data_IF_693842473973
#
_entry.id   IF_693842473973
#
_cell.length_a   1.000
_cell.length_b   1.000
_cell.length_c   1.000
_cell.angle_alpha   90.00
_cell.angle_beta   90.00
_cell.angle_gamma   90.00
#
_symmetry.space_group_name_H-M   'P 1'
#
loop_
_entity.id
_entity.type
_entity.pdbx_description
1 polymer ?
#
# COMPACT_ATOMS: atom_id res chain seq x y z
N UNK A 1 -20.48 -0.10 19.09
CA UNK A 1 -20.14 1.20 19.46
C UNK A 1 -21.00 2.22 18.10
N UNK A 2 -21.02 3.53 18.22
CA UNK A 2 -21.41 4.30 16.53
C UNK A 2 -20.14 4.81 16.29
N UNK A 3 -19.53 4.60 15.43
CA UNK A 3 -18.43 5.25 14.65
C UNK A 3 -18.97 6.55 14.13
N UNK A 4 -17.66 7.67 14.64
CA UNK A 4 -18.14 8.79 13.91
C UNK A 4 -17.89 9.04 12.18
N UNK A 5 -17.06 8.77 11.62
CA UNK A 5 -16.80 8.71 10.38
C UNK A 5 -16.67 7.20 9.48
N UNK A 6 -16.16 6.22 9.87
CA UNK A 6 -16.35 5.11 9.67
C UNK A 6 -17.64 4.33 8.71
N UNK A 7 -18.71 4.91 9.48
CA UNK A 7 -19.76 4.38 9.33
C UNK A 7 -20.41 5.08 7.71
N UNK A 8 -20.19 6.62 7.93
CA UNK A 8 -19.93 7.29 6.19
C UNK A 8 -19.30 7.09 5.22
N UNK A 9 -18.26 6.22 5.00
CA UNK A 9 -17.31 5.78 4.45
C UNK A 9 -17.25 4.39 3.70
N UNK A 10 -18.11 4.32 2.45
CA UNK A 10 -17.96 3.24 1.67
C UNK A 10 -16.98 2.76 0.82
N UNK A 11 -16.39 3.95 -0.02
CA UNK A 11 -15.43 4.25 -0.85
C UNK A 11 -14.61 5.15 -0.78
N UNK A 12 -13.40 5.05 -1.26
CA UNK A 12 -12.48 5.83 -1.19
C UNK A 12 -12.57 7.52 -1.24
N UNK A 13 -13.47 8.15 -2.55
CA UNK A 13 -14.39 8.68 -2.67
C UNK A 13 -14.95 9.85 -1.62
N UNK A 14 -15.47 8.85 -0.59
CA UNK A 14 -16.28 9.44 0.24
C UNK A 14 -15.38 9.50 1.45
N UNK A 15 -14.05 8.94 2.14
CA UNK A 15 -12.79 9.24 3.14
C UNK A 15 -12.25 10.29 2.24
N UNK A 16 -12.07 11.05 0.85
CA UNK A 16 -11.47 12.23 0.26
C UNK A 16 -12.29 13.66 0.51
N UNK A 17 -13.81 13.33 0.88
CA UNK A 17 -14.56 14.39 1.70
C UNK A 17 -14.27 14.89 3.16
N UNK A 18 -13.38 13.73 3.85
CA UNK A 18 -12.75 14.41 4.64
C UNK A 18 -11.79 15.34 5.00
N UNK A 19 -12.03 16.25 6.29
CA UNK A 19 -10.99 16.94 6.63
C UNK A 19 -9.57 16.23 7.08
N UNK A 20 -8.58 16.85 6.51
CA UNK A 20 -7.09 15.91 7.51
C UNK A 20 -7.06 15.68 8.75
N UNK A 21 -8.10 16.80 9.40
CA UNK A 21 -7.93 16.74 10.63
C UNK A 21 -9.03 15.72 11.47
N UNK A 22 -9.54 15.05 10.90
CA UNK A 22 -10.51 13.65 11.09
C UNK A 22 -10.11 12.36 10.59
N UNK A 23 -8.73 12.53 9.79
CA UNK A 23 -7.85 10.99 9.51
C UNK A 23 -7.67 10.50 10.74
N UNK A 24 -7.16 10.83 11.28
CA UNK A 24 -6.49 9.93 12.98
C UNK A 24 -7.55 9.26 13.74
N UNK A 25 -8.90 10.11 13.67
CA UNK A 25 -9.74 9.69 14.40
C UNK A 25 -10.46 8.35 13.44
N UNK A 26 -10.72 8.41 12.38
CA UNK A 26 -10.61 7.33 11.33
C UNK A 26 -10.01 6.36 11.49
N UNK A 27 -8.87 6.43 11.54
CA UNK A 27 -8.03 5.20 11.48
C UNK A 27 -7.79 4.59 13.22
N UNK A 28 -8.42 5.04 14.08
CA UNK A 28 -8.46 4.67 15.36
C UNK A 28 -9.79 3.69 15.42
N UNK A 29 -10.79 4.21 14.60
CA UNK A 29 -12.29 3.47 14.18
C UNK A 29 -12.20 2.56 13.63
N UNK A 30 -11.03 2.26 12.20
CA UNK A 30 -10.91 1.46 11.68
C UNK A 30 -10.13 0.26 12.60
N UNK A 31 -9.10 0.73 13.37
CA UNK A 31 -8.30 -0.43 14.16
C UNK A 31 -9.54 -1.26 14.93
N UNK A 32 -9.99 -0.11 15.78
CA UNK A 32 -11.48 -0.77 16.76
C UNK A 32 -12.33 -1.55 15.90
N UNK A 33 -12.87 -1.44 14.63
CA UNK A 33 -13.48 -2.21 13.93
C UNK A 33 -12.45 -3.57 13.72
N UNK A 34 -11.34 -3.47 13.24
CA UNK A 34 -10.64 -4.80 12.81
C UNK A 34 -10.34 -5.77 13.82
N UNK A 35 -10.05 -4.85 15.42
CA UNK A 35 -10.24 -5.84 16.59
C UNK A 35 -11.38 -6.42 16.72
N UNK A 36 -12.49 -5.96 16.80
CA UNK A 36 -13.94 -6.35 17.13
C UNK A 36 -14.43 -7.37 16.21
N UNK A 37 -14.11 -7.07 14.79
CA UNK A 37 -14.24 -8.49 13.62
C UNK A 37 -13.24 -9.34 13.82
N UNK A 38 -11.93 -9.41 13.63
CA UNK A 38 -11.25 -10.51 14.10
C UNK A 38 -11.52 -11.54 15.47
N UNK A 39 -11.63 -10.57 16.81
CA UNK A 39 -11.97 -11.48 17.81
C UNK A 39 -13.20 -12.26 17.49
N UNK A 40 -13.79 -11.99 16.49
CA UNK A 40 -15.02 -13.50 16.09
C UNK A 40 -15.03 -14.36 15.37
N UNK A 41 -13.77 -13.81 14.23
CA UNK A 41 -13.38 -14.57 12.72
C UNK A 41 -12.16 -14.12 12.91
N UNK A 42 -10.99 -15.49 13.25
CA UNK A 42 -9.37 -15.16 13.42
C UNK A 42 -8.97 -15.05 11.70
N UNK A 43 -7.71 -13.83 12.06
CA UNK A 43 -7.28 -13.34 10.78
C UNK A 43 -5.69 -12.66 11.01
N UNK A 44 -5.07 -12.31 10.27
CA UNK A 44 -4.13 -11.39 10.11
C UNK A 44 -4.13 -9.77 10.97
N UNK A 45 -4.33 -9.95 12.68
CA UNK A 45 -4.24 -9.15 13.06
C UNK A 45 -3.29 -7.66 12.75
N UNK A 46 -1.93 -8.54 13.69
CA UNK A 46 -0.86 -7.31 13.85
C UNK A 46 -0.31 -6.59 12.55
N UNK A 47 -0.53 -7.28 11.51
CA UNK A 47 -0.50 -6.86 10.16
C UNK A 47 -1.29 -5.74 9.85
N UNK A 48 -2.18 -6.04 9.92
CA UNK A 48 -3.59 -5.58 9.16
C UNK A 48 -3.65 -3.65 10.03
N UNK A 49 -3.41 -4.22 11.38
CA UNK A 49 -3.29 -2.93 12.36
C UNK A 49 -2.14 -2.08 11.83
N UNK A 50 -0.87 -2.29 11.33
CA UNK A 50 0.11 -1.92 11.29
C UNK A 50 -0.28 -1.05 10.01
N UNK A 51 -0.88 -0.96 9.19
CA UNK A 51 -0.93 -0.69 8.09
C UNK A 51 -2.55 0.50 7.71
N UNK A 52 -2.61 0.28 9.04
CA UNK A 52 -4.22 1.28 8.81
C UNK A 52 -3.70 2.97 8.25
N UNK A 53 -2.96 3.48 8.84
CA UNK A 53 -2.69 5.16 8.81
C UNK A 53 -2.09 5.27 7.58
N UNK A 54 -1.11 4.06 6.60
CA UNK A 54 -0.69 3.85 5.47
C UNK A 54 -1.79 3.56 4.60
N UNK A 55 -3.07 2.58 4.80
CA UNK A 55 -4.00 2.76 4.10
C UNK A 55 -5.07 3.75 3.90
N UNK A 56 -5.28 4.26 4.90
CA UNK A 56 -5.97 5.69 4.98
C UNK A 56 -5.20 6.79 4.17
N UNK A 57 -3.94 7.26 4.26
CA UNK A 57 -3.37 8.15 3.65
C UNK A 57 -3.11 7.48 1.77
N UNK A 58 -2.76 6.29 1.46
CA UNK A 58 -3.03 5.98 0.00
C UNK A 58 -4.00 6.32 -0.59
N UNK A 59 -5.20 5.98 0.20
CA UNK A 59 -6.65 6.17 -0.38
C UNK A 59 -6.99 7.65 -0.67
N UNK A 60 -6.32 8.43 0.67
CA UNK A 60 -6.46 9.36 0.15
C UNK A 60 -5.93 10.22 -0.81
N UNK A 61 -4.76 10.28 -0.53
CA UNK A 61 -3.99 10.84 -1.88
C UNK A 61 -4.00 10.57 -3.48
N UNK A 62 -4.11 8.88 -3.83
CA UNK A 62 -4.36 8.46 -4.73
C UNK A 62 -5.83 8.39 -5.24
N UNK A 63 -5.72 7.94 -6.48
CA UNK A 63 -7.13 8.07 -7.41
C UNK A 63 -7.29 7.40 -7.28
N UNK A 64 -7.59 6.21 -6.36
CA UNK A 64 -8.21 4.17 -6.56
C UNK A 64 -9.93 4.84 -7.05
N UNK A 65 -10.31 3.95 -8.11
CA UNK A 65 -9.15 2.48 -8.45
C UNK A 65 -8.01 2.60 -9.94
N UNK A 66 -8.03 3.96 -10.64
CA UNK A 66 -7.52 4.65 -11.45
C UNK A 66 -5.91 4.66 -11.08
N UNK A 67 -5.67 4.60 -10.23
CA UNK A 67 -4.16 4.85 -9.29
C UNK A 67 -4.10 3.56 -8.63
N UNK A 68 -3.34 2.36 -9.07
CA UNK A 68 -3.43 0.72 -8.43
C UNK A 68 -2.48 0.84 -7.68
N UNK A 69 -3.07 0.07 -6.76
CA UNK A 69 -2.36 -0.44 -5.01
C UNK A 69 -2.31 -1.80 -5.44
N UNK A 70 -0.80 -2.34 -5.26
CA UNK A 70 -0.25 -3.77 -5.10
C UNK A 70 -0.08 -4.09 -3.91
N UNK A 71 -0.49 -4.76 -2.94
CA UNK A 71 -0.71 -5.34 -1.56
C UNK A 71 0.11 -6.63 -1.91
N UNK A 72 1.85 -6.99 -1.32
CA UNK A 72 2.49 -7.71 -0.99
C UNK A 72 2.14 -9.05 -0.08
N UNK A 73 1.26 -9.82 -0.85
CA UNK A 73 0.87 -11.30 -0.15
C UNK A 73 -1.02 -10.54 0.25
N UNK A 74 -0.91 -9.47 0.79
CA UNK A 74 -2.34 -8.75 1.13
C UNK A 74 -3.12 -9.31 2.23
N UNK A 75 -2.15 -10.36 3.02
CA UNK A 75 -2.56 -10.19 4.83
C UNK A 75 -2.38 -8.50 5.47
N UNK A 76 -2.40 -7.59 4.91
CA UNK A 76 -2.00 -6.49 5.31
C UNK A 76 -3.13 -5.37 4.73
N UNK A 77 -4.20 -6.01 4.33
CA UNK A 77 -4.95 -5.09 3.14
C UNK A 77 -5.86 -5.05 3.50
N UNK A 78 -6.85 -5.55 5.10
CA UNK A 78 -7.97 -5.27 5.42
C UNK A 78 -8.93 -3.98 5.56
N UNK A 79 -7.81 -3.37 5.88
CA UNK A 79 -8.49 -1.59 6.18
C UNK A 79 -8.48 -1.08 4.81
N UNK A 80 -7.44 -1.91 3.60
CA UNK A 80 -8.20 -1.55 2.22
C UNK A 80 -9.27 -2.37 1.72
N UNK A 81 -9.75 -3.27 2.14
CA UNK A 81 -11.14 -3.58 1.92
C UNK A 81 -11.93 -3.56 2.51
N UNK A 82 -11.94 -2.98 3.68
CA UNK A 82 -12.76 -1.79 4.64
C UNK A 82 -13.49 -0.94 3.77
N UNK A 83 -12.38 0.15 3.18
CA UNK A 83 -12.93 1.41 3.00
C UNK A 83 -12.93 0.97 1.06
N UNK A 84 -13.42 -0.06 0.96
CA UNK A 84 -13.68 -0.22 -0.62
C UNK A 84 -14.31 -1.07 -1.08
N UNK A 85 -15.63 -0.58 -0.15
CA UNK A 85 -16.85 -1.15 -0.31
C UNK A 85 -17.58 -2.93 0.18
N UNK A 86 -16.10 -2.95 1.12
CA UNK A 86 -16.83 -4.25 1.65
C UNK A 86 -16.80 -4.12 3.17
N UNK A 87 -16.91 -3.23 3.86
CA UNK A 87 -16.87 -3.07 5.38
C UNK A 87 -18.23 -3.84 5.81
N UNK A 88 -19.07 -4.08 5.43
CA UNK A 88 -20.53 -4.34 5.87
C UNK A 88 -20.73 -5.79 5.56
N UNK A 89 -20.13 -6.39 4.64
CA UNK A 89 -19.50 -8.38 4.35
C UNK A 89 -17.91 -8.32 5.30
N UNK A 90 -17.09 -7.70 5.68
CA UNK A 90 -15.92 -8.26 6.57
C UNK A 90 -16.27 -9.56 7.49
N UNK A 91 -17.17 -9.48 7.76
CA UNK A 91 -17.89 -10.40 9.25
C UNK A 91 -17.39 -11.66 8.10
N UNK A 92 -17.74 -11.96 6.93
CA UNK A 92 -17.65 -13.01 5.87
C UNK A 92 -16.43 -13.14 5.72
N UNK A 93 -14.72 -12.39 5.67
CA UNK A 93 -13.54 -12.76 4.91
C UNK A 93 -12.84 -13.94 5.90
N UNK A 94 -12.65 -14.59 4.24
CA UNK A 94 -11.65 -15.77 5.09
C UNK A 94 -12.80 -16.94 4.79
N UNK A 95 -13.93 -16.95 4.97
CA UNK A 95 -15.26 -17.85 5.08
C UNK A 95 -15.71 -18.09 3.51
N UNK A 96 -16.12 -19.79 3.48
CA UNK A 96 -16.15 -19.99 2.38
C UNK A 96 -17.43 -19.47 2.04
N UNK A 97 -18.00 -19.29 1.03
CA UNK A 97 -18.57 -18.35 0.19
C UNK A 97 -18.73 -16.68 0.46
N UNK A 98 -17.71 -16.48 1.55
CA UNK A 98 -17.40 -15.30 1.74
C UNK A 98 -16.48 -14.43 0.94
N UNK A 99 -15.95 -13.02 1.65
CA UNK A 99 -14.60 -12.13 1.25
C UNK A 99 -13.33 -12.92 0.89
N UNK A 100 -12.51 -13.32 -0.02
CA UNK A 100 -11.27 -13.77 -0.01
C UNK A 100 -10.66 -13.46 1.04
N UNK A 101 -9.61 -13.76 1.39
CA UNK A 101 -8.62 -13.78 2.07
C UNK A 101 -7.56 -12.90 1.58
N UNK A 102 -7.57 -12.49 0.71
CA UNK A 102 -7.02 -11.35 0.13
C UNK A 102 -7.60 -10.58 -1.05
N UNK A 103 -7.20 -9.30 -1.62
CA UNK A 103 -7.54 -8.53 -2.40
C UNK A 103 -7.44 -9.37 -3.80
N UNK A 104 -8.62 -9.11 -4.32
CA UNK A 104 -8.32 -10.14 -5.47
C UNK A 104 -9.73 -9.44 -6.79
N UNK A 105 -9.46 -9.13 -7.85
CA UNK A 105 -9.69 -8.01 -9.17
C UNK A 105 -11.55 -9.01 -9.20
N UNK A 106 -11.36 -10.37 -8.93
CA UNK A 106 -12.86 -10.85 -8.99
C UNK A 106 -13.78 -10.65 -7.91
N UNK A 107 -13.64 -10.07 -6.68
CA UNK A 107 -14.12 -9.14 -5.61
C UNK A 107 -14.36 -7.82 -5.74
N UNK A 108 -13.36 -7.09 -6.47
CA UNK A 108 -13.46 -5.97 -6.48
C UNK A 108 -12.34 -4.82 -7.38
N UNK A 109 -13.22 -3.82 -7.78
CA UNK A 109 -12.58 -2.72 -9.20
C UNK A 109 -11.00 -2.42 -8.22
N UNK A 110 -10.70 -2.42 -6.75
CA UNK A 110 -9.95 -1.80 -6.34
C UNK A 110 -8.89 -2.41 -6.06
N UNK A 111 -9.01 -3.84 -6.56
CA UNK A 111 -7.90 -5.01 -6.51
C UNK A 111 -7.17 -5.21 -7.36
N UNK A 112 -6.12 -4.46 -7.35
CA UNK A 112 -5.55 -4.55 -8.63
C UNK A 112 -4.80 -6.29 -9.10
N UNK A 113 -4.50 -6.91 -8.21
CA UNK A 113 -3.61 -7.82 -8.20
C UNK A 113 -3.61 -8.96 -7.17
N UNK A 114 -3.58 -10.46 -7.50
CA UNK A 114 -3.65 -11.47 -6.18
C UNK A 114 -2.12 -11.48 -5.90
N UNK A 115 -1.97 -11.52 -4.72
CA UNK A 115 -0.66 -11.67 -4.51
C UNK A 115 -1.17 -12.99 -3.28
N UNK A 116 -0.80 -14.32 -4.11
CA UNK A 116 -0.90 -15.49 -3.23
C UNK A 116 0.74 -15.38 -1.84
N UNK A 117 1.43 -15.58 -2.78
CA UNK A 117 3.18 -15.39 -2.11
C UNK A 117 3.35 -14.21 -2.23
N UNK A 118 4.93 -14.06 -1.61
CA UNK A 118 5.49 -12.79 -0.60
C UNK A 118 6.19 -12.57 -1.87
N UNK A 119 7.02 -10.83 -2.09
CA UNK A 119 8.06 -10.59 -2.87
C UNK A 119 7.61 -10.53 -4.14
N UNK A 120 6.53 -10.45 -4.71
CA UNK A 120 5.98 -10.60 -5.74
C UNK A 120 5.36 -9.04 -6.16
N UNK A 121 4.89 -8.60 -5.41
CA UNK A 121 4.56 -6.79 -5.95
C UNK A 121 4.99 -5.46 -6.24
N UNK A 122 6.27 -5.87 -6.25
CA UNK A 122 7.39 -4.75 -6.70
C UNK A 122 7.44 -5.42 -8.72
N UNK A 123 7.71 -6.77 -9.16
CA UNK A 123 7.76 -7.40 -10.45
C UNK A 123 6.14 -7.27 -10.89
N UNK A 124 5.02 -7.39 -10.17
CA UNK A 124 3.79 -6.81 -10.63
C UNK A 124 3.31 -5.55 -11.07
N UNK A 125 4.12 -4.39 -10.26
CA UNK A 125 3.67 -3.32 -10.13
C UNK A 125 4.25 -2.55 -11.28
N UNK A 126 5.48 -2.90 -11.46
CA UNK A 126 6.22 -2.72 -13.06
C UNK A 126 5.76 -3.39 -13.83
N UNK A 127 4.95 -4.60 -13.69
CA UNK A 127 4.53 -5.13 -15.38
C UNK A 127 3.08 -4.46 -15.49
N UNK A 128 2.40 -3.90 -14.40
CA UNK A 128 1.31 -2.61 -14.88
C UNK A 128 1.57 -1.62 -15.38
N UNK A 129 2.83 -0.96 -14.81
CA UNK A 129 3.25 0.27 -15.38
C UNK A 129 3.73 0.05 -16.72
N UNK A 130 4.30 -1.01 -17.34
CA UNK A 130 5.05 -0.99 -18.73
C UNK A 130 4.10 -1.46 -19.29
N UNK A 131 3.34 -1.86 -19.16
CA UNK A 131 1.76 -2.86 -19.75
C UNK A 131 0.91 -1.31 -20.27
N UNK A 132 0.69 -0.81 -19.37
CA UNK A 132 0.27 0.67 -19.42
C UNK A 132 0.59 2.00 -20.35
N UNK A 133 1.91 1.62 -20.59
CA UNK A 133 2.80 2.48 -21.49
C UNK A 133 2.99 1.83 -22.58
N UNK A 134 3.41 0.72 -22.81
CA UNK A 134 2.98 -0.05 -24.02
C UNK A 134 1.68 -0.31 -24.72
N UNK A 135 0.68 -0.19 -23.54
CA UNK A 135 -0.46 0.31 -24.35
C UNK A 135 -0.79 1.31 -25.48
N UNK A 136 -0.25 2.19 -24.24
CA UNK A 136 -0.09 3.75 -24.89
C UNK A 136 0.52 4.17 -26.27
N UNK A 137 1.88 3.07 -26.65
CA UNK A 137 2.36 3.40 -27.55
C UNK A 137 1.52 2.87 -29.08
N UNK A 138 0.89 1.23 -28.66
CA UNK A 138 -0.39 0.87 -29.73
C UNK A 138 -1.31 1.50 -29.80
N UNK A 139 -1.65 2.44 -29.06
CA UNK A 139 -2.29 3.69 -29.65
C UNK A 139 -1.98 4.78 -30.24
N UNK A 140 -0.86 4.77 -30.83
CA UNK A 140 -0.28 5.94 -31.82
C UNK A 140 0.48 6.88 -31.12
N UNK A 141 0.70 6.94 -29.49
CA UNK A 141 1.61 7.89 -29.10
C UNK A 141 3.17 7.06 -29.40
N UNK A 142 3.96 7.65 -29.55
CA UNK A 142 5.19 7.77 -29.82
C UNK A 142 6.26 8.45 -28.79
N UNK A 143 7.14 7.80 -27.82
CA UNK A 143 8.37 8.80 -27.56
C UNK A 143 8.11 9.28 -26.45
N UNK A 144 8.34 10.03 -25.89
CA UNK A 144 8.41 11.04 -24.21
C UNK A 144 7.00 11.65 -24.05
N UNK A 145 6.37 12.02 -25.07
CA UNK A 145 5.04 12.15 -25.37
C UNK A 145 4.30 11.15 -24.63
N UNK A 146 4.54 9.97 -25.45
CA UNK A 146 3.45 8.93 -24.97
C UNK A 146 3.64 8.50 -23.58
N UNK A 147 4.82 8.41 -22.88
CA UNK A 147 5.03 8.59 -21.59
C UNK A 147 4.64 9.71 -20.73
N UNK A 148 4.55 10.90 -20.97
CA UNK A 148 4.02 11.93 -20.22
C UNK A 148 2.56 12.37 -20.58
N UNK A 149 1.70 11.31 -21.26
CA UNK A 149 0.66 11.20 -21.15
C UNK A 149 -0.08 10.47 -20.64
N UNK A 150 0.83 8.92 -20.59
CA UNK A 150 0.71 7.98 -19.49
C UNK A 150 0.91 8.60 -18.23
N UNK A 151 1.67 9.20 -18.17
CA UNK A 151 2.52 9.67 -16.16
C UNK A 151 1.35 10.56 -16.20
N UNK A 152 0.46 10.77 -16.64
CA UNK A 152 -0.61 12.22 -16.23
C UNK A 152 -1.86 11.29 -15.83
N UNK A 153 -1.62 10.19 -15.93
CA UNK A 153 -3.46 9.24 -15.67
C UNK A 153 -3.41 8.16 -15.04
N UNK A 154 -2.55 7.24 -14.01
CA UNK A 154 -2.49 6.48 -13.85
C UNK A 154 -0.95 6.04 -13.09
N UNK A 155 -0.86 6.06 -11.87
CA UNK A 155 0.39 5.60 -10.67
C UNK A 155 0.16 4.24 -10.32
N UNK A 156 1.10 3.56 -9.80
CA UNK A 156 1.26 1.81 -9.43
C UNK A 156 1.56 2.14 -8.08
N UNK A 157 1.51 1.93 -7.19
CA UNK A 157 1.96 1.37 -5.76
C UNK A 157 2.33 0.21 -5.50
N UNK A 158 3.04 -0.53 -5.35
CA UNK A 158 3.72 -1.49 -4.17
C UNK A 158 3.68 -1.42 -2.89
N UNK A 159 3.08 -2.18 -2.29
CA UNK A 159 3.12 -2.14 -0.80
C UNK A 159 3.83 -3.35 -0.24
N UNK A 160 5.02 -3.62 0.40
CA UNK A 160 5.97 -4.77 0.73
C UNK A 160 6.40 -4.78 2.05
N UNK A 161 5.37 -5.93 2.98
CA UNK A 161 6.19 -5.88 4.17
C UNK A 161 7.75 -5.97 4.34
N UNK A 162 8.94 -5.92 5.08
CA UNK A 162 10.16 -6.21 5.31
C UNK A 162 9.96 -7.43 5.44
N UNK A 163 9.47 -8.30 6.18
CA UNK A 163 9.57 -9.99 5.79
C UNK A 163 9.31 -10.65 4.21
N UNK A 164 8.61 -9.79 3.30
CA UNK A 164 8.77 -10.35 1.55
C UNK A 164 10.08 -9.26 1.28
N UNK A 165 10.43 -8.42 1.50
CA UNK A 165 11.65 -8.05 0.92
C UNK A 165 12.73 -8.88 0.89
N UNK A 166 12.73 -10.02 1.93
CA UNK A 166 13.74 -11.14 1.83
C UNK A 166 13.78 -11.64 0.36
N UNK A 167 12.54 -11.79 -0.21
CA UNK A 167 12.88 -12.98 -1.05
C UNK A 167 13.84 -12.31 -2.72
N UNK A 168 14.26 -13.28 -3.17
CA UNK A 168 15.15 -12.99 -4.02
C UNK A 168 13.91 -12.09 -5.31
N UNK A 169 12.87 -12.51 -5.44
CA UNK A 169 12.20 -12.03 -6.81
C UNK A 169 11.89 -10.49 -6.31
N UNK A 170 11.89 -10.10 -5.06
CA UNK A 170 11.81 -8.30 -4.97
C UNK A 170 13.19 -7.79 -4.95
N UNK A 171 14.11 -8.37 -4.96
CA UNK A 171 15.25 -7.76 -5.51
C UNK A 171 15.59 -7.61 -6.75
N UNK A 172 14.96 -9.18 -7.78
CA UNK A 172 15.06 -8.75 -9.48
C UNK A 172 13.93 -7.82 -9.69
N UNK A 173 12.92 -7.69 -8.82
CA UNK A 173 11.93 -6.40 -9.07
C UNK A 173 12.57 -5.22 -9.15
N UNK A 174 13.61 -4.88 -8.06
CA UNK A 174 13.84 -3.64 -7.44
C UNK A 174 15.03 -3.48 -8.66
N UNK A 175 15.90 -4.55 -9.16
CA UNK A 175 17.06 -4.08 -9.82
C UNK A 175 16.33 -3.88 -11.17
N UNK A 176 15.26 -3.78 -12.11
CA UNK A 176 14.51 -3.93 -12.77
C UNK A 176 13.89 -2.69 -12.93
N UNK A 177 13.70 -2.22 -11.81
CA UNK A 177 12.99 -0.53 -11.88
C UNK A 177 13.83 0.26 -12.29
N UNK A 178 15.52 -0.33 -11.21
CA UNK A 178 16.50 0.55 -12.04
C UNK A 178 16.46 0.94 -13.28
N UNK A 179 16.91 -0.08 -14.20
CA UNK A 179 16.55 -0.33 -15.65
C UNK A 179 15.52 1.11 -16.29
N UNK A 180 14.03 1.00 -15.91
CA UNK A 180 13.35 1.79 -16.94
C UNK A 180 13.00 2.46 -16.38
N UNK A 181 12.79 3.87 -16.73
CA UNK A 181 12.10 4.93 -16.53
C UNK A 181 10.64 4.81 -15.92
N UNK A 182 10.37 5.07 -14.91
CA UNK A 182 8.96 4.90 -14.27
C UNK A 182 8.63 5.60 -13.27
N UNK A 183 7.39 5.27 -12.70
CA UNK A 183 6.36 6.44 -12.05
C UNK A 183 6.42 4.95 -10.76
N UNK A 184 6.53 4.06 -10.67
CA UNK A 184 6.44 3.06 -9.49
C UNK A 184 6.45 3.68 -8.34
N UNK A 185 5.77 3.81 -7.40
CA UNK A 185 6.31 3.79 -5.85
C UNK A 185 6.48 3.04 -5.19
N UNK A 186 7.04 2.35 -4.26
CA UNK A 186 7.52 1.34 -4.06
C UNK A 186 7.70 1.68 -1.89
N UNK A 187 6.77 1.23 -1.24
CA UNK A 187 6.29 1.82 0.05
C UNK A 187 7.11 0.51 0.73
N UNK A 188 7.95 0.80 1.21
CA UNK A 188 8.11 -0.70 2.43
C UNK A 188 7.90 -0.38 3.82
N UNK A 189 6.38 -1.42 4.21
CA UNK A 189 6.26 -1.10 5.65
C UNK A 189 7.31 -2.27 6.48
N UNK A 190 8.20 -1.31 6.91
CA UNK A 190 9.27 -2.13 8.45
C UNK A 190 9.02 -1.75 9.41
N UNK A 191 8.41 -3.02 10.12
CA UNK A 191 8.30 -3.67 11.88
C UNK A 191 8.77 -4.10 12.04
N UNK A 192 9.78 -4.85 11.53
CA UNK A 192 10.69 -5.92 12.12
C UNK A 192 10.54 -6.87 12.18
N UNK A 193 9.09 -7.59 11.86
CA UNK A 193 8.35 -8.45 12.43
C UNK A 193 8.17 -9.11 10.72
N UNK A 194 8.31 -10.46 10.81
CA UNK A 194 7.06 -11.36 9.64
C UNK A 194 6.93 -12.27 10.49
N UNK A 195 6.37 -13.57 10.62
CA UNK A 195 6.35 -14.83 11.66
C UNK A 195 7.10 -14.83 12.88
N UNK A 196 8.21 -15.02 12.40
CA UNK A 196 9.47 -14.81 13.15
C UNK A 196 10.33 -13.49 13.49
N UNK A 197 10.81 -12.98 14.18
CA UNK A 197 11.97 -12.04 13.65
C UNK A 197 13.05 -12.00 12.29
N UNK A 198 13.13 -11.50 12.15
CA UNK A 198 13.89 -11.37 10.52
C UNK A 198 15.34 -11.37 10.99
N UNK A 199 15.57 -12.49 9.60
CA UNK A 199 17.43 -12.47 10.02
C UNK A 199 17.54 -12.33 8.94
N UNK A 200 18.61 -11.68 8.52
CA UNK A 200 19.51 -11.02 7.40
C UNK A 200 19.93 -10.07 7.02
N UNK A 201 21.22 -9.91 6.08
CA UNK A 201 22.14 -9.00 5.80
C UNK A 201 21.72 -7.46 5.70
N UNK A 202 20.18 -7.66 4.74
CA UNK A 202 19.64 -6.70 4.28
C UNK A 202 18.74 -5.92 5.59
N UNK A 203 18.01 -6.68 6.52
CA UNK A 203 17.60 -5.89 7.68
C UNK A 203 18.58 -5.79 8.63
N UNK A 204 19.77 -6.19 8.81
CA UNK A 204 20.95 -5.63 9.44
C UNK A 204 21.30 -4.30 8.79
N UNK A 205 21.53 -4.01 7.67
CA UNK A 205 21.91 -3.07 6.65
C UNK A 205 20.94 -1.38 6.56
N UNK A 206 19.31 -2.17 6.96
CA UNK A 206 18.58 -1.01 6.76
C UNK A 206 18.35 -0.64 8.73
N UNK A 207 18.96 -1.05 9.66
CA UNK A 207 18.86 -1.06 10.86
C UNK A 207 20.14 -0.32 10.92
N UNK A 208 21.07 -0.41 10.70
CA UNK A 208 22.52 -0.04 10.16
C UNK A 208 22.36 1.48 10.03
N UNK A 209 21.39 1.44 8.72
CA UNK A 209 21.64 3.03 8.04
C UNK A 209 20.46 4.24 8.86
N UNK A 210 19.10 3.24 9.65
CA UNK A 210 18.58 4.24 9.94
C UNK A 210 18.84 4.74 11.38
N UNK A 211 19.77 3.61 12.21
CA UNK A 211 20.53 4.26 13.16
C UNK A 211 21.00 4.62 13.73
N UNK A 212 22.12 4.74 12.00
CA UNK A 212 23.44 5.29 12.23
C UNK A 212 23.61 7.43 12.24
N UNK A 213 24.19 7.88 13.23
CA UNK A 213 24.40 8.88 13.10
C UNK A 213 24.35 10.14 12.06
N UNK A 214 24.87 9.75 11.40
CA UNK A 214 24.85 10.35 10.14
C UNK A 214 23.55 10.60 9.22
N UNK A 215 22.82 9.42 9.03
CA UNK A 215 21.60 9.55 8.87
C UNK A 215 20.48 10.24 9.51
N UNK A 216 20.63 10.25 10.87
CA UNK A 216 19.25 10.69 11.57
C UNK A 216 20.16 12.33 11.50
N UNK A 217 21.26 12.71 11.48
CA UNK A 217 21.51 14.04 11.71
C UNK A 217 21.39 14.92 9.91
N UNK A 218 21.22 14.13 8.81
CA UNK A 218 21.16 14.66 7.98
C UNK A 218 19.37 14.55 7.82
N UNK A 219 18.49 13.58 8.27
CA UNK A 219 17.41 13.68 8.22
C UNK A 219 16.97 14.77 9.20
N UNK A 220 17.27 15.22 10.15
CA UNK A 220 17.31 16.36 11.30
C UNK A 220 17.38 17.31 10.50
N UNK A 221 18.30 17.79 9.72
CA UNK A 221 18.84 19.10 8.98
C UNK A 221 17.60 19.17 7.98
N UNK A 222 17.41 18.40 6.99
CA UNK A 222 16.23 18.37 6.33
C UNK A 222 14.82 18.64 6.56
N UNK A 223 14.66 17.69 7.49
CA UNK A 223 13.52 18.83 8.49
C UNK A 223 13.38 19.79 8.82
N UNK A 224 14.31 20.42 9.59
CA UNK A 224 14.84 21.42 9.95
C UNK A 224 14.14 23.00 8.82
N UNK A 225 15.08 22.09 7.92
CA UNK A 225 14.91 23.25 6.43
C UNK A 225 13.86 23.02 5.67
N UNK A 226 12.74 22.26 5.85
CA UNK A 226 11.70 22.03 5.15
C UNK A 226 10.60 22.78 5.82
N UNK A 227 10.61 22.45 7.23
CA UNK A 227 10.09 23.43 8.33
C UNK A 227 9.99 24.96 8.11
N UNK A 228 11.42 25.24 8.10
CA UNK A 228 11.87 26.48 7.66
C UNK A 228 11.24 27.08 6.11
N UNK A 229 11.08 26.16 5.24
CA UNK A 229 11.05 26.50 3.84
C UNK A 229 9.16 26.80 3.82
N UNK A 230 8.42 26.19 4.57
CA UNK A 230 7.43 25.85 5.22
C UNK A 230 6.82 25.17 3.90
N UNK A 231 7.18 23.78 3.72
CA UNK A 231 7.02 22.68 2.85
C UNK A 231 6.23 21.49 3.91
N UNK A 232 6.56 21.66 5.41
CA UNK A 232 5.84 20.90 6.44
C UNK A 232 5.41 21.51 7.14
#
# INVERSE_FOLDING_TARGET
MEYQYLHTIHYPSDLKRLPQEALPQLCDELRDFIIQQLSQNPGHLGSSLGTVELTVALHYVFDTPNDQLVWDVGHQAYAHKILTGRRERFHTNRQFKGLAPFPTPAESKYDAFVAGHASNSISAALGMEIGDWLLAIGNGQFGDEARSATKAKKRVVAIIGDGAMTGGLAFEGLNNTSMLKNNLLIVLNDNHMAIDPIKGGFTQYLVDLTTSTRYNRWRWWGYRLARKMRIL
#
